data_IF_670523207868
#
_entry.id   IF_670523207868
#
_cell.length_a   1.000
_cell.length_b   1.000
_cell.length_c   1.000
_cell.angle_alpha   90.00
_cell.angle_beta   90.00
_cell.angle_gamma   90.00
#
_symmetry.space_group_name_H-M   'P 1'
#
loop_
_entity.id
_entity.type
_entity.pdbx_description
1 polymer ?
#
# COMPACT_ATOMS: atom_id res chain seq x y z
N UNK A 1 14.49 -7.77 12.71
CA UNK A 1 15.95 -7.43 12.95
C UNK A 1 16.64 -8.25 11.81
N UNK A 2 16.20 -9.55 11.56
CA UNK A 2 17.28 -10.35 11.19
C UNK A 2 16.99 -10.05 9.63
N UNK A 3 16.27 -9.36 8.98
CA UNK A 3 15.65 -9.29 7.61
C UNK A 3 16.07 -7.38 6.91
N UNK A 4 15.34 -6.95 7.94
CA UNK A 4 15.45 -5.25 7.74
C UNK A 4 16.52 -4.26 9.16
N UNK A 5 17.28 -5.17 9.88
CA UNK A 5 17.93 -4.71 10.43
C UNK A 5 17.51 -3.48 11.31
N UNK A 6 17.99 -2.54 11.61
CA UNK A 6 16.68 -2.59 13.72
C UNK A 6 16.21 -0.68 12.77
N UNK A 7 15.94 -0.95 11.54
CA UNK A 7 15.10 0.38 10.80
C UNK A 7 13.81 -0.31 10.77
N UNK A 8 13.13 0.71 11.26
CA UNK A 8 11.41 0.55 11.39
C UNK A 8 10.77 1.04 10.21
N UNK A 9 11.36 2.00 9.09
CA UNK A 9 10.73 2.43 8.26
C UNK A 9 11.58 2.29 7.18
N UNK A 10 12.19 0.91 6.88
CA UNK A 10 12.76 0.71 5.80
C UNK A 10 12.53 0.96 4.40
N UNK A 11 13.79 1.90 3.18
CA UNK A 11 13.67 2.38 2.49
C UNK A 11 14.48 1.23 0.94
N UNK A 12 13.61 1.20 0.11
CA UNK A 12 14.05 0.00 -0.81
C UNK A 12 14.11 0.97 -1.83
N UNK A 13 15.43 0.92 -2.74
CA UNK A 13 14.76 1.93 -4.23
C UNK A 13 16.30 1.14 -4.83
N UNK A 14 15.58 0.86 -6.14
CA UNK A 14 16.33 0.28 -7.99
C UNK A 14 16.00 1.41 -8.90
N UNK A 15 16.59 0.58 -9.66
CA UNK A 15 16.45 1.38 -11.05
C UNK A 15 14.98 1.75 -11.23
N UNK A 16 14.03 0.71 -11.02
CA UNK A 16 12.23 0.89 -11.30
C UNK A 16 11.34 0.86 -10.43
N UNK A 17 11.89 0.98 -8.87
CA UNK A 17 11.13 1.02 -7.97
C UNK A 17 11.43 1.91 -6.59
N UNK A 18 11.16 3.00 -6.41
CA UNK A 18 11.16 3.03 -4.44
C UNK A 18 10.11 2.50 -3.97
N UNK A 19 10.14 1.89 -2.59
CA UNK A 19 9.76 1.26 -1.69
C UNK A 19 10.02 2.32 -0.22
N UNK A 20 9.13 2.46 0.49
CA UNK A 20 8.93 3.30 1.36
C UNK A 20 8.11 2.50 2.79
N UNK A 21 8.66 1.85 3.84
CA UNK A 21 8.22 1.51 4.35
C UNK A 21 7.86 2.53 6.02
N UNK A 22 6.53 2.26 6.20
CA UNK A 22 6.03 3.44 7.39
C UNK A 22 5.80 2.50 8.67
N UNK A 23 6.40 2.71 10.08
CA UNK A 23 5.59 2.15 11.03
C UNK A 23 4.94 2.86 11.28
N UNK A 24 3.26 2.40 11.49
CA UNK A 24 2.15 3.74 12.11
C UNK A 24 1.54 3.12 13.04
N UNK A 25 2.75 1.87 13.51
CA UNK A 25 2.18 1.87 15.00
C UNK A 25 2.60 2.29 16.22
N UNK A 26 1.27 2.79 17.22
CA UNK A 26 1.58 4.00 18.19
C UNK A 26 1.32 3.06 19.32
N UNK A 27 2.57 3.16 20.16
CA UNK A 27 2.29 2.48 21.62
C UNK A 27 1.10 2.57 22.20
N UNK A 28 0.02 3.29 22.62
CA UNK A 28 -0.83 3.90 22.90
C UNK A 28 -2.29 3.77 22.29
N UNK A 29 -2.05 3.05 21.21
CA UNK A 29 -3.06 2.92 20.06
C UNK A 29 -3.01 1.31 19.46
N UNK A 30 -3.60 0.46 19.99
CA UNK A 30 -3.34 -0.94 19.89
C UNK A 30 -4.24 -1.41 18.52
N UNK A 31 -5.06 -0.71 17.63
CA UNK A 31 -5.74 -0.97 16.86
C UNK A 31 -5.44 0.33 15.45
N UNK A 32 -5.47 1.53 15.91
CA UNK A 32 -5.13 2.50 14.99
C UNK A 32 -3.81 2.69 14.65
N UNK A 33 -3.81 3.19 13.55
CA UNK A 33 -1.95 3.25 13.11
C UNK A 33 -2.25 5.41 12.60
N UNK A 34 -1.41 5.48 12.79
CA UNK A 34 -1.09 7.37 12.71
C UNK A 34 -0.10 7.51 11.62
N UNK A 35 -0.13 8.44 10.75
CA UNK A 35 0.92 8.98 9.83
C UNK A 35 1.76 10.25 10.67
N UNK A 36 2.56 11.27 11.52
CA UNK A 36 2.94 11.70 12.09
C UNK A 36 3.11 13.09 10.88
N UNK A 37 3.18 14.24 11.32
CA UNK A 37 3.81 15.59 10.77
C UNK A 37 5.36 15.10 10.05
N UNK A 38 6.24 14.51 10.68
CA UNK A 38 7.92 13.97 10.67
C UNK A 38 7.34 13.14 9.23
N UNK A 39 6.76 12.08 9.99
CA UNK A 39 6.78 11.26 8.22
C UNK A 39 6.21 11.52 7.23
N UNK A 40 5.36 12.02 7.60
CA UNK A 40 4.80 13.10 5.90
C UNK A 40 5.77 13.37 5.05
N UNK A 41 6.98 14.39 5.87
CA UNK A 41 7.64 15.59 5.36
C UNK A 41 9.24 14.64 5.03
N UNK A 42 9.29 13.24 5.96
CA UNK A 42 10.26 12.56 5.09
C UNK A 42 9.83 11.69 4.19
N UNK A 43 8.69 11.38 3.96
CA UNK A 43 8.22 10.35 2.55
C UNK A 43 8.36 11.78 1.33
N UNK A 44 7.54 12.55 1.69
CA UNK A 44 7.76 13.73 0.53
C UNK A 44 8.83 14.26 0.40
N UNK A 45 9.86 14.47 1.03
CA UNK A 45 11.21 14.67 0.50
C UNK A 45 12.15 13.36 -0.08
N UNK A 46 11.39 11.87 -0.17
CA UNK A 46 12.05 10.51 -0.71
C UNK A 46 11.41 11.11 -2.20
N UNK A 47 9.82 11.16 -2.10
CA UNK A 47 9.02 11.20 -3.54
C UNK A 47 9.76 12.09 -4.40
N UNK A 48 10.24 13.64 -3.91
CA UNK A 48 10.84 14.46 -4.87
C UNK A 48 12.28 14.53 -5.06
N UNK A 49 12.73 13.87 -4.43
CA UNK A 49 14.22 13.37 -4.56
C UNK A 49 14.63 12.00 -5.68
N UNK A 50 13.25 11.63 -5.91
CA UNK A 50 13.12 10.12 -6.73
C UNK A 50 12.84 10.77 -8.32
N UNK A 51 13.38 9.76 -9.29
CA UNK A 51 13.20 10.03 -10.22
C UNK A 51 11.46 9.63 -10.67
N UNK A 52 10.76 10.69 -11.76
CA UNK A 52 9.68 10.30 -12.26
C UNK A 52 9.38 8.88 -12.89
N UNK A 53 10.49 8.42 -13.26
CA UNK A 53 10.27 7.09 -14.26
C UNK A 53 9.93 5.76 -13.31
N UNK A 54 10.33 5.94 -11.90
CA UNK A 54 10.60 4.86 -10.93
C UNK A 54 8.56 4.91 -10.46
N UNK A 55 8.41 3.71 -10.28
CA UNK A 55 7.50 3.32 -9.48
C UNK A 55 7.47 3.47 -7.75
N UNK A 56 6.24 4.30 -7.74
CA UNK A 56 6.60 4.77 -6.00
C UNK A 56 5.57 4.57 -5.35
N UNK A 57 6.17 3.96 -4.09
CA UNK A 57 5.33 2.92 -3.39
C UNK A 57 4.96 3.58 -1.87
N UNK A 58 4.45 3.77 -1.12
CA UNK A 58 4.36 3.47 0.49
C UNK A 58 3.26 2.33 1.14
N UNK A 59 4.27 1.86 1.73
CA UNK A 59 3.89 0.20 2.50
C UNK A 59 3.02 0.40 3.70
N UNK A 60 2.49 0.61 4.11
CA UNK A 60 2.24 0.74 5.97
C UNK A 60 1.08 0.10 6.29
N UNK A 61 0.95 -0.23 7.78
CA UNK A 61 0.09 -1.87 8.42
C UNK A 61 -1.32 -1.07 8.17
N UNK A 62 -2.01 -0.49 8.10
CA UNK A 62 -3.49 -0.15 8.25
C UNK A 62 -3.82 0.80 6.89
N UNK A 63 -5.18 0.35 6.43
CA UNK A 63 -5.18 0.82 4.82
C UNK A 63 -5.13 2.57 4.79
N UNK A 64 -4.61 2.69 3.57
CA UNK A 64 -5.10 4.18 3.27
C UNK A 64 -6.40 4.55 2.91
N UNK A 65 -7.16 3.22 1.92
CA UNK A 65 -8.51 3.80 1.97
C UNK A 65 -9.58 2.00 1.85
N UNK A 66 -10.81 2.80 2.19
CA UNK A 66 -11.72 1.15 2.23
C UNK A 66 -12.78 0.92 1.13
N UNK A 67 -12.69 -0.27 0.96
CA UNK A 67 -13.81 -1.06 -0.26
C UNK A 67 -15.18 -1.18 0.72
N UNK A 68 -15.10 -1.44 1.92
CA UNK A 68 -16.35 -1.37 2.30
C UNK A 68 -16.39 0.23 3.56
N UNK A 69 -18.06 0.38 3.58
CA UNK A 69 -18.28 1.50 4.91
C UNK A 69 -17.74 0.90 6.15
N UNK A 70 -17.97 -0.33 6.59
CA UNK A 70 -17.61 -0.72 7.36
C UNK A 70 -16.11 -0.79 8.60
N UNK A 71 -15.33 -0.32 7.47
CA UNK A 71 -13.53 -0.16 7.25
C UNK A 71 -13.20 1.09 7.23
N UNK A 72 -14.14 1.83 7.39
CA UNK A 72 -13.46 3.19 7.33
C UNK A 72 -13.15 3.64 8.76
N UNK A 73 -13.59 2.80 9.50
CA UNK A 73 -13.16 3.05 10.91
C UNK A 73 -11.32 2.53 10.79
N UNK A 74 -10.99 1.96 10.16
CA UNK A 74 -9.91 1.26 10.04
C UNK A 74 -9.05 1.74 9.70
N UNK A 75 -9.36 2.82 8.97
CA UNK A 75 -8.04 3.90 7.88
C UNK A 75 -7.06 4.46 9.24
N UNK A 76 -5.89 4.41 9.01
CA UNK A 76 -5.17 5.19 9.56
C UNK A 76 -5.39 6.43 9.82
N UNK A 77 -4.99 7.10 10.91
CA UNK A 77 -5.04 8.93 10.68
C UNK A 77 -4.26 9.52 10.53
N UNK A 78 -4.19 10.59 9.47
CA UNK A 78 -3.95 11.39 8.87
C UNK A 78 -3.49 10.91 7.61
N UNK A 79 -4.40 10.10 6.82
CA UNK A 79 -4.46 9.14 5.78
C UNK A 79 -4.37 10.17 4.79
N UNK A 80 -5.63 11.17 4.70
CA UNK A 80 -5.88 12.12 4.03
C UNK A 80 -4.76 13.33 3.46
N UNK A 81 -4.67 13.76 4.52
CA UNK A 81 -3.43 14.79 4.55
C UNK A 81 -2.21 14.15 3.43
N UNK A 82 -1.46 13.04 3.96
CA UNK A 82 -1.07 12.46 4.01
C UNK A 82 -0.64 11.93 1.97
N UNK A 83 -1.94 11.53 1.56
CA UNK A 83 -2.05 11.09 0.26
C UNK A 83 -2.25 12.52 -0.38
N UNK A 84 -2.52 13.23 0.17
CA UNK A 84 -2.54 14.70 -1.02
C UNK A 84 -1.28 15.12 -0.78
N UNK A 85 -0.32 15.62 -0.01
CA UNK A 85 0.74 16.09 -0.08
C UNK A 85 2.06 15.14 -1.17
N UNK A 86 1.52 13.96 -0.89
CA UNK A 86 2.38 12.68 -1.36
C UNK A 86 1.78 12.64 -3.23
N UNK A 87 0.53 13.19 -3.85
CA UNK A 87 0.00 12.51 -5.07
C UNK A 87 0.82 13.93 -5.33
N UNK A 88 0.64 15.18 -5.36
CA UNK A 88 1.52 16.35 -5.21
C UNK A 88 3.21 16.38 -5.69
N UNK A 89 3.53 15.18 -4.94
CA UNK A 89 4.95 14.77 -5.23
C UNK A 89 5.16 13.52 -5.94
N UNK A 90 3.95 13.00 -6.48
CA UNK A 90 4.34 11.50 -7.38
C UNK A 90 4.29 10.35 -7.28
N UNK A 91 3.70 10.41 -5.70
CA UNK A 91 3.60 9.27 -5.15
C UNK A 91 2.11 8.01 -6.06
N UNK A 92 2.41 7.17 -6.98
CA UNK A 92 1.68 6.11 -7.28
C UNK A 92 0.95 5.26 -6.90
N UNK A 93 1.71 4.08 -5.87
CA UNK A 93 0.99 3.23 -5.16
C UNK A 93 0.89 3.39 -3.57
N UNK A 94 0.05 3.27 -2.73
CA UNK A 94 0.16 2.55 -1.52
C UNK A 94 -0.49 1.15 -0.98
N UNK A 95 0.42 0.53 -0.04
CA UNK A 95 -0.11 -0.83 0.49
C UNK A 95 -0.27 -0.67 1.67
N UNK A 96 -1.33 -1.58 2.04
CA UNK A 96 -1.52 -1.83 3.38
C UNK A 96 -1.87 -3.64 3.59
N UNK A 97 -2.31 -3.29 4.94
CA UNK A 97 -2.81 -4.60 5.25
C UNK A 97 -3.88 -4.92 6.56
N UNK A 98 -3.91 -5.37 7.79
CA UNK A 98 -4.43 -5.14 9.22
C UNK A 98 -6.19 -5.74 8.49
N UNK A 99 -6.78 -5.33 8.01
CA UNK A 99 -7.68 -6.07 7.87
C UNK A 99 -8.43 -7.21 7.27
N UNK A 100 -7.17 -8.27 7.20
CA UNK A 100 -7.38 -9.37 6.21
C UNK A 100 -8.63 -9.88 4.81
N UNK A 101 -8.80 -8.27 4.33
CA UNK A 101 -9.88 -8.53 3.20
C UNK A 101 -8.58 -7.77 1.88
N UNK A 102 -8.55 -8.89 0.82
CA UNK A 102 -7.74 -8.06 -0.44
C UNK A 102 -8.86 -7.44 -1.30
N UNK A 103 -8.56 -6.18 -1.64
CA UNK A 103 -8.38 -5.64 -2.99
C UNK A 103 -7.71 -4.64 -3.24
N UNK A 104 -8.30 -3.87 -4.67
CA UNK A 104 -7.14 -3.37 -5.27
C UNK A 104 -8.00 -2.16 -5.98
N UNK A 105 -8.58 -0.95 -5.36
CA UNK A 105 -8.86 0.22 -5.80
C UNK A 105 -8.03 1.36 -5.68
N UNK A 106 -9.11 2.66 -6.93
CA UNK A 106 -8.22 4.05 -7.09
C UNK A 106 -8.90 4.58 -5.79
N UNK A 107 -8.09 5.18 -5.45
CA UNK A 107 -8.00 6.14 -4.48
C UNK A 107 -9.11 7.74 -4.46
N UNK A 108 -8.76 7.96 -5.95
CA UNK A 108 -9.02 9.13 -6.18
C UNK A 108 -11.21 9.14 -5.63
N UNK A 109 -11.79 7.75 -6.02
CA UNK A 109 -13.01 7.72 -5.39
C UNK A 109 -13.29 8.02 -3.74
N UNK A 110 -12.36 7.48 -3.18
CA UNK A 110 -12.49 7.90 -1.76
C UNK A 110 -11.90 9.68 -1.43
N UNK A 111 -11.22 10.12 -2.00
CA UNK A 111 -10.25 11.13 -1.78
C UNK A 111 -10.37 12.13 -3.43
N UNK A 112 -11.37 12.51 -3.80
CA UNK A 112 -11.48 13.07 -4.78
C UNK A 112 -10.79 14.67 -5.11
N UNK A 113 -10.34 14.72 -4.25
CA UNK A 113 -8.95 16.46 -4.19
C UNK A 113 -7.40 15.71 -4.50
N UNK A 114 -7.65 14.51 -4.79
CA UNK A 114 -5.90 14.24 -4.57
C UNK A 114 -5.52 15.05 -6.23
N UNK A 115 -4.73 15.08 -6.65
CA UNK A 115 -4.15 15.66 -8.12
C UNK A 115 -4.08 14.85 -9.26
N UNK A 116 -3.62 14.01 -8.52
CA UNK A 116 -3.49 12.39 -9.80
C UNK A 116 -3.73 10.99 -8.74
N UNK A 117 -3.90 10.02 -9.25
CA UNK A 117 -4.88 9.04 -9.13
C UNK A 117 -3.25 8.46 -8.49
N UNK A 118 -4.02 7.24 -7.34
CA UNK A 118 -2.85 6.78 -6.45
C UNK A 118 -3.83 5.56 -6.35
N UNK A 119 -3.35 4.32 -6.45
CA UNK A 119 -3.81 3.20 -6.36
C UNK A 119 -3.73 2.30 -4.93
N UNK A 120 -4.48 2.09 -4.51
CA UNK A 120 -4.26 1.33 -3.30
C UNK A 120 -4.06 -0.41 -3.52
N UNK A 121 -3.33 -0.80 -3.07
CA UNK A 121 -3.49 -2.34 -3.08
C UNK A 121 -3.66 -2.89 -1.31
N UNK A 122 -4.08 -3.82 -1.39
CA UNK A 122 -4.57 -4.03 0.39
C UNK A 122 -4.01 -5.36 0.29
N UNK A 123 -3.67 -5.96 1.14
CA UNK A 123 -3.65 -7.06 1.40
C UNK A 123 -4.44 -8.44 2.14
N UNK A 124 -4.90 -9.62 2.36
CA UNK A 124 -5.48 -10.06 2.63
C UNK A 124 -4.64 -10.69 3.69
N UNK A 125 -4.04 -11.99 4.13
CA UNK A 125 -3.50 -12.63 5.38
C UNK A 125 -3.31 -13.90 4.77
N UNK A 126 -1.97 -13.94 5.10
CA UNK A 126 -1.43 -15.46 4.30
C UNK A 126 -1.65 -16.72 5.52
N UNK A 127 -1.25 -16.45 6.38
CA UNK A 127 -0.71 -17.07 7.96
C UNK A 127 -2.13 -17.02 8.57
N UNK A 128 -2.72 -16.08 8.94
CA UNK A 128 -4.20 -16.36 9.72
C UNK A 128 -5.17 -16.70 9.40
N UNK A 129 -5.83 -17.33 10.75
CA UNK A 129 -6.95 -18.20 10.61
C UNK A 129 -7.96 -17.30 10.89
N UNK A 130 -7.83 -16.07 11.14
CA UNK A 130 -8.90 -14.91 11.59
C UNK A 130 -9.17 -14.92 9.50
N UNK A 131 -10.08 -14.85 9.09
CA UNK A 131 -10.06 -14.97 7.65
C UNK A 131 -11.54 -13.85 7.37
N UNK A 132 -11.26 -13.59 6.73
CA UNK A 132 -12.54 -11.83 6.37
C UNK A 132 -13.53 -12.38 5.25
N UNK A 133 -14.76 -12.30 5.51
CA UNK A 133 -15.70 -12.97 4.67
C UNK A 133 -15.32 -14.16 4.31
N UNK A 134 -15.29 -14.23 3.11
CA UNK A 134 -15.34 -15.52 2.10
C UNK A 134 -13.85 -15.79 1.34
N UNK A 135 -13.37 -15.10 1.63
CA UNK A 135 -11.97 -14.58 1.51
C UNK A 135 -11.07 -15.61 1.99
N UNK A 136 -10.01 -16.44 1.30
CA UNK A 136 -8.96 -17.23 1.36
C UNK A 136 -7.87 -16.86 2.18
N UNK A 137 -6.73 -17.59 2.71
CA UNK A 137 -5.97 -16.98 3.32
C UNK A 137 -5.00 -16.58 1.44
N UNK A 138 -4.26 -15.58 1.58
CA UNK A 138 -4.06 -15.05 0.03
C UNK A 138 -2.54 -14.00 0.32
N UNK A 139 -1.77 -13.47 -0.97
CA UNK A 139 -1.21 -12.48 -0.60
C UNK A 139 -0.96 -12.21 -2.05
N UNK A 140 -0.38 -10.34 -2.58
CA UNK A 140 -0.33 -9.93 -3.43
C UNK A 140 1.17 -9.99 -4.23
N UNK A 141 1.30 -10.33 -5.39
CA UNK A 141 2.72 -10.12 -5.65
C UNK A 141 2.35 -8.80 -7.34
N UNK A 142 3.25 -8.10 -6.77
CA UNK A 142 2.86 -6.90 -8.04
C UNK A 142 4.53 -7.05 -9.05
N UNK A 143 4.00 -7.18 -10.25
CA UNK A 143 5.12 -7.56 -11.30
C UNK A 143 4.96 -5.92 -12.07
N UNK A 144 6.12 -5.69 -11.87
CA UNK A 144 6.70 -4.31 -12.54
C UNK A 144 7.49 -4.76 -14.35
N UNK A 145 7.27 -3.66 -15.42
CA UNK A 145 7.68 -4.41 -16.73
C UNK A 145 8.78 -3.62 -17.21
N UNK A 146 10.13 -4.03 -17.01
CA UNK A 146 11.30 -3.09 -17.04
C UNK A 146 10.84 -2.17 -18.46
N UNK A 147 11.57 -1.37 -18.42
CA UNK A 147 11.92 0.06 -19.08
C UNK A 147 9.83 0.37 -19.70
N UNK A 148 8.99 -0.26 -19.39
CA UNK A 148 7.51 0.65 -19.58
C UNK A 148 6.84 1.45 -17.98
N UNK A 149 7.14 2.36 -18.32
CA UNK A 149 7.11 3.59 -17.18
C UNK A 149 6.08 3.00 -16.39
N UNK A 150 5.66 2.83 -15.55
CA UNK A 150 4.51 2.56 -14.20
C UNK A 150 3.53 1.51 -15.20
N UNK A 151 3.86 0.71 -15.86
CA UNK A 151 2.85 -0.60 -15.86
C UNK A 151 3.52 -1.83 -15.09
N UNK A 152 2.10 -1.82 -14.05
CA UNK A 152 2.04 -2.60 -12.63
C UNK A 152 0.78 -3.27 -13.17
N UNK A 153 0.92 -4.91 -13.12
CA UNK A 153 -0.01 -5.76 -12.88
C UNK A 153 0.34 -5.95 -11.40
N UNK A 154 -0.67 -6.19 -10.75
CA UNK A 154 -1.34 -6.76 -9.13
C UNK A 154 -1.70 -8.14 -9.23
N UNK A 155 -1.31 -9.42 -9.05
CA UNK A 155 -1.54 -10.52 -8.79
C UNK A 155 -1.92 -11.04 -7.56
N UNK A 156 -2.89 -11.39 -7.24
CA UNK A 156 -3.59 -11.99 -5.54
C UNK A 156 -3.82 -13.52 -5.91
N UNK A 157 -2.60 -13.98 -5.21
CA UNK A 157 -2.83 -15.83 -5.52
C UNK A 157 -3.58 -15.85 -3.96
N UNK A 158 -4.43 -17.03 -3.94
CA UNK A 158 -5.08 -17.34 -3.12
C UNK A 158 -5.02 -19.02 -2.54
N UNK A 159 -5.07 -19.09 -1.25
CA UNK A 159 -4.88 -20.50 -0.67
C UNK A 159 -5.97 -21.41 -1.26
N UNK A 160 -5.70 -22.81 -1.99
CA UNK A 160 -6.77 -23.24 -2.39
C UNK A 160 -5.80 -24.97 -1.98
N UNK A 161 -6.58 -25.76 -1.20
CA UNK A 161 -5.59 -27.17 -0.88
C UNK A 161 -5.06 -26.99 -0.74
N UNK A 162 -3.99 -26.65 0.27
CA UNK A 162 -2.70 -26.19 0.42
C UNK A 162 -1.85 -25.81 -0.37
N UNK A 163 -2.13 -24.89 -1.32
CA UNK A 163 -1.21 -24.64 -2.22
C UNK A 163 -1.92 -23.41 -2.61
N UNK A 164 -0.88 -22.22 -3.13
CA UNK A 164 -1.62 -20.91 -3.56
C UNK A 164 -1.43 -21.22 -5.25
N UNK A 165 -2.74 -20.66 -5.70
CA UNK A 165 -3.28 -20.26 -7.22
C UNK A 165 -3.76 -18.98 -7.63
N UNK A 166 -3.34 -18.50 -8.56
CA UNK A 166 -3.65 -17.13 -9.20
C UNK A 166 -5.22 -17.11 -8.95
N UNK A 167 -5.94 -15.92 -7.98
CA UNK A 167 -6.87 -15.73 -7.77
C UNK A 167 -7.65 -14.81 -9.10
N UNK A 168 -6.65 -13.84 -8.96
CA UNK A 168 -7.18 -12.70 -9.73
C UNK A 168 -5.91 -11.71 -10.00
N UNK A 169 -5.79 -10.96 -11.22
CA UNK A 169 -4.89 -10.09 -11.64
C UNK A 169 -5.47 -8.62 -12.12
N UNK A 170 -4.87 -7.67 -11.78
CA UNK A 170 -5.47 -5.85 -11.85
C UNK A 170 -4.53 -5.89 -12.76
N UNK A 171 -4.45 -5.13 -13.88
CA UNK A 171 -3.38 -4.29 -14.89
C UNK A 171 -3.72 -2.64 -14.11
N UNK A 172 -3.14 -1.57 -13.60
CA UNK A 172 -2.73 -0.40 -12.62
C UNK A 172 -2.47 0.20 -13.90
N UNK A 173 -2.92 1.40 -13.89
CA UNK A 173 -2.83 2.82 -14.99
C UNK A 173 -2.82 3.80 -14.23
N UNK A 174 -1.96 4.27 -15.23
CA UNK A 174 -2.28 6.15 -14.67
C UNK A 174 -2.25 6.69 -16.08
N UNK A 175 -3.32 7.78 -15.75
CA UNK A 175 -3.63 8.99 -17.08
C UNK A 175 -2.32 9.60 -17.69
#
# INVERSE_FOLDING_TARGET
RRHFGNELEPVFENDDALVIGLNTTHPRRHKDGAITAAQRAAVTRRLQATSAKKLRIVVAHQPFGAMLPSDLRNLQHGAADALQGWADCGLDLVMGGHIHLPYVLPLSKQYPALSREIWMVQAGTTLSSRLRGTSPNSFNRLKLHPGEAKKVCVERWDMLDDHFVLGSHFNLGWP
#
